data_IF_728975136303
#
_entry.id   IF_728975136303
#
_cell.length_a   1.000
_cell.length_b   1.000
_cell.length_c   1.000
_cell.angle_alpha   90.00
_cell.angle_beta   90.00
_cell.angle_gamma   90.00
#
_symmetry.space_group_name_H-M   'P 1'
#
loop_
_entity.id
_entity.type
_entity.pdbx_description
1 polymer ?
#
# COMPACT_ATOMS: atom_id res chain seq x y z
N UNK A 1 24.96 14.14 28.19
CA UNK A 1 23.87 13.56 28.20
C UNK A 1 23.14 13.90 27.35
N UNK A 2 22.67 15.19 27.26
CA UNK A 2 21.83 16.04 26.55
C UNK A 2 22.00 15.81 25.11
N UNK A 3 23.52 16.38 24.88
CA UNK A 3 23.84 15.90 23.10
C UNK A 3 23.57 14.42 22.23
N UNK A 4 23.33 13.41 23.64
CA UNK A 4 22.70 12.35 22.99
C UNK A 4 21.81 11.97 22.55
N UNK A 5 20.27 12.82 23.47
CA UNK A 5 19.53 12.91 23.02
C UNK A 5 18.83 13.13 22.10
N UNK A 6 19.82 14.26 20.98
CA UNK A 6 19.61 15.35 19.94
C UNK A 6 19.58 14.08 18.97
N UNK A 7 20.60 13.31 18.78
CA UNK A 7 21.00 12.11 18.12
C UNK A 7 19.88 11.33 17.88
N UNK A 8 19.25 10.83 18.81
CA UNK A 8 18.42 9.77 19.32
C UNK A 8 16.86 10.04 18.65
N UNK A 9 16.71 11.62 18.75
CA UNK A 9 15.37 12.02 17.85
C UNK A 9 15.78 12.47 16.70
N UNK A 10 15.73 11.84 15.58
CA UNK A 10 15.41 12.45 14.37
C UNK A 10 13.96 13.08 14.22
N UNK A 11 14.25 14.62 14.12
CA UNK A 11 13.36 15.12 13.54
C UNK A 11 12.43 15.32 13.01
N UNK A 12 12.86 14.27 11.55
CA UNK A 12 12.15 13.68 10.73
C UNK A 12 10.93 12.28 10.84
N UNK A 13 11.18 11.98 12.68
CA UNK A 13 10.67 11.04 12.61
C UNK A 13 9.63 11.73 14.11
N UNK A 14 9.78 12.75 14.04
CA UNK A 14 8.51 13.57 15.19
C UNK A 14 7.80 14.41 14.27
N UNK A 15 7.92 14.79 12.92
CA UNK A 15 6.82 15.43 12.33
C UNK A 15 6.59 14.66 11.18
N UNK A 16 7.03 13.11 10.86
CA UNK A 16 6.15 12.13 9.64
C UNK A 16 5.34 11.06 10.64
N UNK A 17 5.49 11.27 11.87
CA UNK A 17 4.29 10.40 12.34
C UNK A 17 3.34 10.61 12.41
N UNK A 18 2.52 12.04 12.69
CA UNK A 18 1.53 12.41 12.29
C UNK A 18 1.23 12.80 11.13
N UNK A 19 1.77 12.58 10.20
CA UNK A 19 1.80 12.74 8.53
C UNK A 19 1.19 11.44 8.84
N UNK A 20 1.66 10.12 8.41
CA UNK A 20 1.62 8.92 8.38
C UNK A 20 0.45 8.15 9.06
N UNK A 21 0.03 8.65 10.65
CA UNK A 21 -1.08 8.84 11.23
C UNK A 21 -2.18 8.87 10.35
N UNK A 22 -2.19 10.34 9.81
CA UNK A 22 -3.45 10.83 9.05
C UNK A 22 -3.50 10.22 7.62
N UNK A 23 -2.44 9.51 7.36
CA UNK A 23 -2.35 8.78 6.05
C UNK A 23 -2.98 7.11 6.54
N UNK A 24 -2.74 6.58 7.60
CA UNK A 24 -3.46 5.41 7.59
C UNK A 24 -4.74 5.68 7.91
N UNK A 25 -5.15 6.39 8.72
CA UNK A 25 -6.68 6.56 9.18
C UNK A 25 -7.61 7.05 7.79
N UNK A 26 -6.95 7.35 6.66
CA UNK A 26 -7.44 7.69 5.85
C UNK A 26 -7.16 6.17 4.49
N UNK A 27 -6.19 5.70 4.15
CA UNK A 27 -5.83 5.07 3.34
C UNK A 27 -6.50 3.67 3.87
N UNK A 28 -6.72 3.15 4.73
CA UNK A 28 -7.10 1.96 5.64
C UNK A 28 -8.71 1.88 5.32
N UNK A 29 -9.67 2.91 4.98
CA UNK A 29 -10.97 2.73 5.13
C UNK A 29 -10.93 3.32 3.78
N UNK A 30 -10.38 3.97 2.59
CA UNK A 30 -10.36 3.85 1.32
C UNK A 30 -9.82 2.66 0.31
N UNK A 31 -8.99 2.30 1.21
CA UNK A 31 -8.83 0.40 0.54
C UNK A 31 -9.92 -0.77 0.63
N UNK A 32 -10.86 -0.28 1.56
CA UNK A 32 -12.11 -1.24 2.30
C UNK A 32 -13.12 -0.72 1.28
N UNK A 33 -13.37 0.67 1.08
CA UNK A 33 -14.32 0.88 0.02
C UNK A 33 -14.24 0.61 -1.68
N UNK A 34 -12.89 0.93 -1.80
CA UNK A 34 -12.21 0.58 -3.50
C UNK A 34 -12.46 -1.20 -3.37
N UNK A 35 -12.14 -1.60 -2.20
CA UNK A 35 -12.85 -3.32 -2.08
C UNK A 35 -13.86 -3.54 -2.52
N UNK A 36 -14.41 -3.25 -1.74
CA UNK A 36 -16.16 -3.19 -1.75
C UNK A 36 -17.35 -3.27 -2.97
N UNK A 37 -16.56 -2.02 -3.81
CA UNK A 37 -17.11 -1.22 -4.95
C UNK A 37 -16.34 -2.14 -5.91
N UNK A 38 -15.24 -2.52 -5.93
CA UNK A 38 -14.91 -3.12 -6.72
C UNK A 38 -15.55 -4.69 -7.43
N UNK A 39 -15.88 -5.40 -5.70
CA UNK A 39 -16.73 -6.51 -5.50
C UNK A 39 -18.02 -6.14 -6.07
N UNK A 40 -18.41 -5.42 -5.47
CA UNK A 40 -20.10 -4.74 -5.97
C UNK A 40 -19.72 -4.41 -8.02
N UNK A 41 -18.99 -3.85 -8.49
CA UNK A 41 -19.00 -3.68 -9.90
C UNK A 41 -18.43 -5.32 -11.02
N UNK A 42 -17.99 -6.11 -10.01
CA UNK A 42 -17.21 -7.26 -10.49
C UNK A 42 -19.05 -8.26 -10.57
N UNK A 43 -19.80 -8.23 -9.66
CA UNK A 43 -20.87 -8.70 -9.74
C UNK A 43 -21.68 -8.60 -10.22
N UNK A 44 -21.79 -7.10 -10.49
CA UNK A 44 -23.08 -6.17 -12.17
C UNK A 44 -22.37 -6.49 -13.13
N UNK A 45 -21.36 -6.49 -13.42
CA UNK A 45 -20.35 -6.68 -14.93
C UNK A 45 -21.11 -8.56 -15.16
N UNK A 46 -21.02 -9.48 -14.02
CA UNK A 46 -20.64 -10.83 -14.01
C UNK A 46 -22.37 -11.41 -14.44
N UNK A 47 -23.35 -10.61 -14.07
CA UNK A 47 -24.65 -10.55 -14.35
C UNK A 47 -25.17 -9.95 -15.29
N UNK A 48 -24.35 -9.31 -16.20
CA UNK A 48 -24.44 -8.61 -17.50
C UNK A 48 -24.11 -9.58 -18.41
N UNK A 49 -23.18 -10.39 -18.30
CA UNK A 49 -22.75 -11.35 -18.82
C UNK A 49 -22.86 -12.78 -18.65
N UNK A 50 -23.57 -12.66 -18.16
CA UNK A 50 -24.56 -14.36 -17.97
C UNK A 50 -26.13 -13.94 -18.50
N UNK A 51 -26.38 -13.10 -18.58
CA UNK A 51 -27.86 -12.73 -19.14
C UNK A 51 -27.72 -11.77 -20.90
N UNK A 52 -26.77 -12.20 -21.04
CA UNK A 52 -26.56 -11.33 -22.66
C UNK A 52 -26.75 -12.66 -23.72
N UNK A 53 -28.05 -12.73 -24.16
CA UNK A 53 -28.21 -13.33 -24.89
C UNK A 53 -28.22 -13.18 -26.35
N UNK A 54 -27.86 -11.63 -27.15
CA UNK A 54 -27.43 -10.95 -28.23
C UNK A 54 -26.09 -11.08 -28.44
N UNK A 55 -24.97 -11.54 -29.56
CA UNK A 55 -24.39 -11.82 -29.94
C UNK A 55 -23.19 -10.99 -29.61
N UNK A 56 -23.89 -9.40 -29.92
CA UNK A 56 -23.26 -7.86 -29.47
C UNK A 56 -22.82 -7.45 -28.23
N UNK A 57 -23.94 -7.99 -27.15
CA UNK A 57 -23.64 -7.80 -26.07
C UNK A 57 -23.13 -8.98 -25.49
N UNK A 58 -22.92 -9.82 -25.56
CA UNK A 58 -22.22 -11.34 -24.97
C UNK A 58 -20.43 -10.72 -25.71
N UNK A 59 -20.10 -10.46 -26.51
CA UNK A 59 -18.36 -10.24 -26.83
C UNK A 59 -18.16 -8.21 -26.03
N UNK A 60 -19.29 -7.65 -25.97
CA UNK A 60 -18.94 -6.23 -24.76
C UNK A 60 -18.57 -6.75 -23.75
N UNK A 61 -19.50 -7.42 -23.15
CA UNK A 61 -19.42 -7.97 -22.13
C UNK A 61 -17.99 -9.05 -21.08
N UNK A 62 -18.10 -9.83 -22.29
CA UNK A 62 -16.46 -10.63 -22.07
C UNK A 62 -15.34 -9.26 -21.97
N UNK A 63 -15.30 -8.32 -22.64
CA UNK A 63 -14.25 -7.70 -23.03
C UNK A 63 -14.16 -6.24 -21.48
N UNK A 64 -15.60 -6.30 -21.15
CA UNK A 64 -15.95 -5.65 -19.71
C UNK A 64 -14.92 -6.66 -19.17
N UNK A 65 -15.03 -7.69 -18.88
CA UNK A 65 -15.21 -8.54 -17.35
C UNK A 65 -13.56 -8.91 -17.43
N UNK A 66 -12.82 -9.13 -18.65
CA UNK A 66 -11.54 -9.25 -19.07
C UNK A 66 -10.64 -8.04 -18.19
N UNK A 67 -11.36 -6.75 -18.76
CA UNK A 67 -10.45 -5.71 -17.95
C UNK A 67 -10.82 -5.30 -16.73
N UNK A 68 -12.01 -5.68 -16.22
CA UNK A 68 -11.75 -5.93 -14.60
C UNK A 68 -11.30 -6.88 -14.01
N UNK A 69 -10.85 -7.83 -14.67
CA UNK A 69 -10.05 -9.02 -13.57
C UNK A 69 -8.51 -8.27 -13.72
N UNK A 70 -7.96 -7.99 -15.21
CA UNK A 70 -7.03 -6.98 -14.99
C UNK A 70 -6.31 -6.32 -14.21
N UNK A 71 -7.88 -5.54 -13.95
CA UNK A 71 -7.62 -3.71 -12.75
C UNK A 71 -7.42 -4.62 -11.60
N UNK A 72 -8.85 -5.70 -11.28
CA UNK A 72 -8.45 -6.08 -9.83
C UNK A 72 -6.65 -7.00 -9.35
N UNK A 73 -6.49 -7.69 -10.45
CA UNK A 73 -5.21 -8.39 -10.49
C UNK A 73 -3.77 -6.84 -10.48
N UNK A 74 -4.02 -6.04 -11.41
CA UNK A 74 -3.39 -4.92 -11.12
C UNK A 74 -3.38 -3.95 -9.92
N UNK A 75 -4.25 -3.84 -9.10
CA UNK A 75 -4.69 -3.35 -7.86
C UNK A 75 -3.68 -4.21 -6.62
N UNK A 76 -3.68 -5.41 -7.04
CA UNK A 76 -3.45 -6.35 -6.06
C UNK A 76 -1.86 -6.39 -6.19
N UNK A 77 -1.46 -6.42 -7.49
CA UNK A 77 0.07 -6.55 -7.98
C UNK A 77 0.77 -5.11 -7.14
N UNK A 78 0.40 -4.44 -6.98
CA UNK A 78 0.45 -2.62 -6.88
C UNK A 78 0.69 -2.82 -5.43
N UNK A 79 -0.27 -3.31 -4.60
CA UNK A 79 -0.05 -3.11 -3.07
C UNK A 79 0.51 -4.00 -2.98
N UNK A 80 1.12 -5.50 -2.79
CA UNK A 80 1.76 -6.45 -2.47
C UNK A 80 3.47 -5.62 -2.82
N UNK A 81 3.22 -4.79 -3.83
CA UNK A 81 4.67 -4.18 -4.54
C UNK A 81 5.43 -3.15 -3.31
N UNK A 82 4.40 -2.49 -3.22
CA UNK A 82 3.93 -1.28 -2.45
C UNK A 82 4.62 -1.81 -0.65
N UNK A 83 3.62 -2.95 -0.31
CA UNK A 83 4.25 -3.59 0.61
C UNK A 83 5.40 -3.67 1.43
N UNK A 84 5.64 -4.58 -0.13
CA UNK A 84 7.29 -5.21 0.20
C UNK A 84 8.33 -4.06 0.10
N UNK A 85 8.21 -2.91 -0.90
CA UNK A 85 8.77 -1.77 -1.27
C UNK A 85 8.83 -1.07 0.55
N UNK A 86 7.72 -0.68 0.94
CA UNK A 86 8.23 -0.24 2.44
C UNK A 86 8.87 -1.31 3.87
N UNK A 87 8.26 -2.31 3.40
CA UNK A 87 9.19 -3.60 4.36
C UNK A 87 10.63 -3.14 4.23
N UNK A 88 11.17 -3.30 3.22
CA UNK A 88 12.44 -3.32 2.82
C UNK A 88 13.29 -1.74 3.22
N UNK A 89 12.38 -1.54 2.85
CA UNK A 89 12.90 -0.08 3.29
C UNK A 89 12.93 0.30 4.92
N UNK A 90 12.52 -0.25 5.39
CA UNK A 90 12.13 0.25 6.77
C UNK A 90 12.98 -0.73 7.64
N UNK A 91 13.08 -1.78 6.95
CA UNK A 91 14.39 -2.71 7.37
C UNK A 91 16.01 -2.80 6.82
N UNK A 92 15.97 -1.94 5.86
CA UNK A 92 16.78 -0.72 5.73
C UNK A 92 17.43 -0.09 6.77
N UNK A 93 16.70 0.77 7.29
CA UNK A 93 16.42 2.69 7.34
C UNK A 93 17.03 2.00 9.34
N UNK A 94 16.19 0.93 9.45
CA UNK A 94 17.17 0.24 10.86
C UNK A 94 18.15 -0.08 11.32
N UNK A 95 18.73 -0.84 9.98
CA UNK A 95 20.03 -1.29 9.60
C UNK A 95 21.29 -0.42 9.98
N UNK A 96 20.83 0.76 9.05
CA UNK A 96 21.52 1.78 8.63
C UNK A 96 21.33 2.59 10.16
N UNK A 97 20.57 2.93 10.97
CA UNK A 97 20.45 3.67 12.15
C UNK A 97 21.17 2.58 13.76
N UNK A 98 21.35 1.47 13.48
CA UNK A 98 21.68 0.58 14.60
C UNK A 98 23.38 0.69 14.05
N UNK A 99 23.97 0.61 13.07
CA UNK A 99 25.35 0.62 12.52
C UNK A 99 25.88 2.09 12.68
N UNK A 100 24.86 3.40 12.52
CA UNK A 100 25.28 4.09 12.99
C UNK A 100 25.47 4.94 14.63
N UNK A 101 24.39 4.34 15.39
CA UNK A 101 24.78 3.66 17.08
C UNK A 101 26.24 3.25 17.82
N UNK A 102 25.92 2.22 16.75
CA UNK A 102 27.35 1.44 17.67
C UNK A 102 28.34 2.02 17.15
N UNK A 103 28.95 2.64 16.28
CA UNK A 103 29.72 3.50 15.55
C UNK A 103 30.13 4.73 17.00
N UNK A 104 29.29 5.17 17.42
CA UNK A 104 28.75 6.68 17.96
C UNK A 104 29.33 5.74 19.53
N UNK A 105 28.38 4.76 20.11
CA UNK A 105 29.01 4.10 21.24
C UNK A 105 30.89 3.78 21.28
N UNK A 106 30.75 3.24 19.99
CA UNK A 106 32.29 2.31 20.28
C UNK A 106 33.51 4.04 20.21
N UNK A 107 33.22 5.42 20.21
CA UNK A 107 33.69 6.56 20.30
C UNK A 107 33.84 7.38 20.90
N UNK A 108 32.86 7.06 22.04
CA UNK A 108 32.80 7.56 23.69
C UNK A 108 33.07 6.46 24.78
N UNK A 109 33.67 5.00 24.21
CA UNK A 109 34.45 4.24 25.17
C UNK A 109 36.07 4.35 25.06
#
# INVERSE_FOLDING_TARGET
MEMYLLLTANPFDTVSKPIISLLEMALTPALGIVGALGAIYCIILGAKLAKAEEPQDREKAKNSLKNAIIGFVLIFVLIVVLKLGMTAMRTWMEGATKATAAAMDLYWM
#
